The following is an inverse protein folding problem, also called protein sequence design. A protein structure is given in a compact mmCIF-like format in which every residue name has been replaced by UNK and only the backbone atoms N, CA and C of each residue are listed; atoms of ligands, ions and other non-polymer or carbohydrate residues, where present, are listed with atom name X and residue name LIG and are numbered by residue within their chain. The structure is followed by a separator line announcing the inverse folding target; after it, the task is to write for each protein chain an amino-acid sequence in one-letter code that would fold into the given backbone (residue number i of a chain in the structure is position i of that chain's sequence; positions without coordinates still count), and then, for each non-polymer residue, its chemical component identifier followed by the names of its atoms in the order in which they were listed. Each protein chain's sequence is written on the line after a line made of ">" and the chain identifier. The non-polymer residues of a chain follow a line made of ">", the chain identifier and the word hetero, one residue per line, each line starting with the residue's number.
data_IF_083627363308
#
_entry.id   IF_083627363308
#
_cell.length_a   1.000
_cell.length_b   1.000
_cell.length_c   1.000
_cell.angle_alpha   90.00
_cell.angle_beta   90.00
_cell.angle_gamma   90.00
#
_symmetry.space_group_name_H-M   'P 1'
#
loop_
_entity.id
_entity.type
_entity.pdbx_description
1 polymer ?
#
# COMPACT_ATOMS: atom_id res chain seq x y z
N UNK A 1 32.27 16.12 39.18
CA UNK A 1 31.25 14.62 39.07
C UNK A 1 29.74 14.93 39.35
N UNK A 2 28.83 15.38 39.50
CA UNK A 2 28.13 15.78 39.36
C UNK A 2 27.07 15.75 38.05
N UNK A 3 27.59 16.45 37.50
CA UNK A 3 26.94 16.54 36.02
C UNK A 3 26.69 15.05 35.28
N UNK A 4 28.03 14.56 34.98
CA UNK A 4 27.56 13.13 34.74
C UNK A 4 27.01 12.02 34.73
N UNK A 5 26.46 12.30 35.98
CA UNK A 5 25.82 11.14 36.26
C UNK A 5 23.99 11.70 35.62
N UNK A 6 23.88 12.61 35.38
CA UNK A 6 22.85 13.07 34.93
C UNK A 6 22.42 12.61 33.47
N UNK A 7 24.02 12.93 32.37
CA UNK A 7 23.83 12.34 31.48
C UNK A 7 23.30 10.87 30.99
N UNK A 8 24.01 10.16 31.87
CA UNK A 8 23.68 8.49 31.90
C UNK A 8 22.45 7.94 31.87
N UNK A 9 21.76 8.95 32.64
CA UNK A 9 20.66 8.49 33.13
C UNK A 9 19.62 9.41 31.91
N UNK A 10 19.22 9.68 31.52
CA UNK A 10 18.92 10.25 30.23
C UNK A 10 18.87 9.59 29.37
N UNK A 11 20.39 9.18 28.50
CA UNK A 11 20.36 8.46 27.37
C UNK A 11 19.71 6.92 27.79
N UNK A 12 19.95 6.00 29.16
CA UNK A 12 19.39 4.96 29.33
C UNK A 12 17.60 4.98 29.43
N UNK A 13 16.96 6.03 29.67
CA UNK A 13 15.86 6.41 30.00
C UNK A 13 15.21 6.61 27.92
N UNK A 14 15.99 6.78 27.09
CA UNK A 14 16.17 7.43 25.70
C UNK A 14 16.37 6.34 25.00
N UNK A 15 16.65 4.98 25.57
CA UNK A 15 16.78 3.47 24.93
C UNK A 15 16.14 2.42 25.16
N UNK A 16 15.07 3.13 26.39
CA UNK A 16 14.00 2.22 26.45
C UNK A 16 12.28 2.79 25.94
N UNK A 17 12.70 3.58 25.10
CA UNK A 17 11.40 4.28 24.50
C UNK A 17 11.56 3.71 23.05
N UNK A 18 12.38 2.77 22.35
CA UNK A 18 12.11 1.90 21.52
C UNK A 18 10.98 0.92 21.22
N UNK A 19 10.85 0.34 21.90
CA UNK A 19 9.75 -0.57 21.41
C UNK A 19 8.39 -0.25 21.53
N UNK A 20 8.19 0.13 19.81
CA UNK A 20 6.77 0.23 19.21
C UNK A 20 6.48 -1.40 18.89
N UNK A 21 6.51 -1.91 19.86
CA UNK A 21 5.72 -3.42 19.64
C UNK A 21 4.64 -3.03 18.46
N UNK A 22 4.22 -3.30 17.19
CA UNK A 22 3.37 -3.55 16.79
C UNK A 22 2.45 -4.21 17.13
N UNK A 23 1.58 -4.26 18.44
CA UNK A 23 0.95 -5.38 18.56
C UNK A 23 -0.34 -6.18 18.18
N UNK A 24 -0.57 -4.89 17.38
CA UNK A 24 -1.60 -5.08 16.70
C UNK A 24 -2.02 -6.51 15.61
N UNK A 25 -0.87 -6.91 14.66
CA UNK A 25 -1.74 -7.71 13.72
C UNK A 25 -1.09 -8.97 13.88
N UNK A 26 0.00 -9.22 14.86
CA UNK A 26 0.47 -10.59 15.47
C UNK A 26 -0.68 -11.50 15.97
N UNK A 27 -1.76 -10.72 16.55
CA UNK A 27 -2.72 -11.35 17.75
C UNK A 27 -3.79 -12.22 16.70
N UNK A 28 -4.16 -13.23 16.96
CA UNK A 28 -4.84 -14.30 16.40
C UNK A 28 -6.15 -14.30 16.74
N UNK A 29 -7.40 -13.78 16.68
CA UNK A 29 -8.35 -13.77 17.44
C UNK A 29 -9.22 -15.44 16.86
N UNK A 30 -9.98 -16.33 18.06
CA UNK A 30 -10.64 -17.28 17.74
C UNK A 30 -11.03 -17.63 15.89
N UNK A 31 -10.97 -18.38 15.45
CA UNK A 31 -11.44 -18.80 14.06
C UNK A 31 -10.69 -17.64 12.68
N UNK A 32 -9.80 -16.97 13.79
CA UNK A 32 -9.15 -16.36 12.60
C UNK A 32 -8.17 -16.88 11.10
N UNK A 33 -8.17 -15.55 10.60
CA UNK A 33 -7.48 -16.21 9.18
C UNK A 33 -5.51 -16.30 9.76
N UNK A 34 -4.91 -16.59 9.23
CA UNK A 34 -3.21 -16.46 9.28
C UNK A 34 -2.75 -17.17 7.90
N UNK A 35 -1.36 -16.25 7.47
CA UNK A 35 -0.93 -16.78 6.19
C UNK A 35 -0.03 -17.26 6.18
N UNK A 36 0.52 -18.53 5.47
CA UNK A 36 2.42 -18.99 5.36
C UNK A 36 3.03 -18.01 5.41
N UNK A 37 3.73 -18.63 6.27
CA UNK A 37 5.09 -17.59 5.93
C UNK A 37 4.72 -16.36 7.05
N UNK A 38 3.79 -16.52 7.98
CA UNK A 38 3.42 -15.61 9.33
C UNK A 38 4.60 -15.80 10.09
N UNK A 39 5.14 -14.89 10.92
CA UNK A 39 5.48 -14.88 12.01
C UNK A 39 5.40 -14.32 13.27
N UNK A 40 5.46 -14.70 14.68
CA UNK A 40 5.65 -13.95 15.55
C UNK A 40 4.22 -14.15 16.04
N UNK A 41 3.30 -14.83 15.65
CA UNK A 41 1.87 -14.93 16.07
C UNK A 41 1.13 -15.21 17.51
N UNK A 42 0.71 -14.36 17.76
CA UNK A 42 0.14 -15.12 19.26
C UNK A 42 -1.37 -15.82 19.28
N UNK A 43 -1.50 -16.81 19.27
CA UNK A 43 -2.52 -17.53 18.72
C UNK A 43 -2.81 -18.35 20.05
N UNK A 44 -2.89 -17.48 21.53
CA UNK A 44 -3.38 -18.07 22.81
C UNK A 44 -4.97 -18.02 22.85
N UNK A 45 -5.22 -16.65 22.27
CA UNK A 45 -6.54 -16.56 21.89
C UNK A 45 -7.45 -18.11 21.30
N UNK A 46 -7.14 -18.20 20.43
CA UNK A 46 -7.79 -19.49 19.94
C UNK A 46 -7.95 -20.56 20.61
N UNK A 47 -7.38 -20.63 21.96
CA UNK A 47 -7.42 -21.80 23.05
C UNK A 47 -6.28 -22.62 22.73
N UNK A 48 -5.04 -22.60 21.74
CA UNK A 48 -4.31 -23.40 21.98
C UNK A 48 -2.67 -23.17 22.79
N UNK A 49 -2.63 -23.80 23.79
CA UNK A 49 -1.59 -23.94 24.75
C UNK A 49 -0.45 -24.81 24.17
N UNK A 50 0.93 -23.91 25.32
CA UNK A 50 1.75 -24.59 24.72
C UNK A 50 2.32 -26.44 24.70
N UNK A 51 2.83 -26.93 24.40
CA UNK A 51 3.10 -28.82 24.15
C UNK A 51 1.06 -29.32 23.64
N UNK A 52 0.47 -28.51 23.72
CA UNK A 52 -0.63 -28.69 22.58
C UNK A 52 -0.36 -28.80 21.10
N UNK A 53 -1.28 -29.61 20.56
CA UNK A 53 -0.75 -30.42 19.00
C UNK A 53 -2.12 -29.57 17.92
N UNK A 54 -2.29 -29.02 17.02
CA UNK A 54 -3.29 -28.62 16.02
C UNK A 54 -3.32 -29.77 14.85
N UNK A 55 -4.55 -30.06 14.58
CA UNK A 55 -4.67 -30.89 13.81
C UNK A 55 -5.43 -30.15 12.34
N UNK A 56 -4.85 -31.15 11.43
CA UNK A 56 -5.45 -30.42 9.92
C UNK A 56 -6.29 -32.04 9.50
N UNK A 57 -7.70 -32.14 9.04
CA UNK A 57 -8.45 -32.98 8.40
C UNK A 57 -8.26 -33.31 6.71
N UNK A 58 -7.36 -32.47 6.45
CA UNK A 58 -7.43 -32.65 4.71
C UNK A 58 -8.81 -31.22 4.23
N UNK A 59 -8.89 -31.11 3.07
CA UNK A 59 -9.86 -30.75 2.28
C UNK A 59 -11.25 -31.14 2.46
N UNK A 60 -11.97 -30.44 3.06
CA UNK A 60 -13.59 -31.08 2.94
C UNK A 60 -13.23 -32.55 4.13
N UNK A 61 -12.13 -32.42 5.06
CA UNK A 61 -12.24 -33.71 5.89
C UNK A 61 -12.52 -33.19 7.55
N UNK A 62 -13.30 -34.67 8.11
CA UNK A 62 -14.59 -33.90 9.32
C UNK A 62 -13.96 -34.71 10.19
N UNK A 63 -13.78 -33.79 10.99
CA UNK A 63 -13.17 -33.73 12.63
C UNK A 63 -13.24 -35.45 13.53
N UNK A 64 -14.38 -35.72 12.74
CA UNK A 64 -14.85 -37.30 12.82
C UNK A 64 -13.77 -38.74 12.63
N UNK A 65 -12.62 -37.97 11.56
CA UNK A 65 -11.64 -38.76 10.88
C UNK A 65 -10.28 -39.20 11.46
N UNK A 66 -9.42 -39.53 11.22
CA UNK A 66 -8.05 -39.81 11.83
C UNK A 66 -7.32 -37.91 11.09
N UNK A 67 -7.08 -37.78 11.57
CA UNK A 67 -6.39 -36.51 10.78
C UNK A 67 -5.08 -36.95 10.15
N UNK A 68 -4.98 -35.53 9.04
CA UNK A 68 -4.30 -36.06 7.61
C UNK A 68 -2.94 -35.59 8.14
N UNK A 69 -2.82 -34.33 8.96
CA UNK A 69 -1.61 -33.57 9.28
C UNK A 69 -1.82 -33.06 10.67
N UNK A 70 -0.65 -33.61 11.86
CA UNK A 70 -0.70 -32.70 12.90
C UNK A 70 0.90 -32.50 13.21
N UNK A 71 0.69 -30.73 13.93
CA UNK A 71 1.97 -30.10 13.90
C UNK A 71 1.91 -29.76 15.48
N UNK A 72 3.00 -29.52 16.53
CA UNK A 72 3.37 -29.72 17.87
C UNK A 72 2.95 -27.72 18.49
N UNK A 73 2.14 -27.53 18.90
CA UNK A 73 2.90 -26.27 19.56
C UNK A 73 3.54 -25.87 20.43
N UNK A 74 4.64 -24.94 20.43
CA UNK A 74 6.18 -24.76 21.49
C UNK A 74 5.55 -23.86 21.94
N UNK A 75 5.18 -22.52 21.35
CA UNK A 75 4.84 -21.47 22.06
C UNK A 75 3.56 -20.59 21.19
N UNK A 76 2.62 -20.69 22.06
CA UNK A 76 1.69 -20.10 21.39
C UNK A 76 1.97 -18.37 21.24
N UNK A 77 2.64 -17.86 22.19
CA UNK A 77 2.60 -16.65 22.20
C UNK A 77 3.59 -15.84 20.95
N UNK A 78 4.25 -17.25 20.54
CA UNK A 78 5.68 -16.63 19.24
C UNK A 78 5.23 -17.38 17.85
N UNK A 79 4.22 -17.86 17.72
CA UNK A 79 3.49 -19.13 16.48
C UNK A 79 4.56 -18.64 15.44
N UNK A 80 4.58 -19.45 14.33
CA UNK A 80 4.85 -19.52 13.27
C UNK A 80 5.01 -20.42 12.01
N UNK A 81 3.58 -20.11 10.86
CA UNK A 81 3.26 -20.77 9.85
C UNK A 81 3.98 -20.90 8.73
N UNK A 82 4.83 -22.13 9.79
CA UNK A 82 6.09 -22.38 8.54
C UNK A 82 5.74 -22.99 6.83
N UNK A 83 5.93 -22.45 6.35
CA UNK A 83 5.86 -22.96 4.57
C UNK A 83 6.29 -24.69 4.63
N UNK A 84 7.35 -24.68 5.27
CA UNK A 84 7.28 -26.51 5.46
C UNK A 84 6.42 -27.34 6.25
N UNK A 85 5.55 -27.04 6.80
CA UNK A 85 4.75 -27.56 7.67
C UNK A 85 3.45 -27.15 7.37
N UNK A 86 3.07 -25.94 6.46
CA UNK A 86 1.80 -25.70 6.30
C UNK A 86 1.15 -25.76 4.70
N UNK A 87 2.47 -25.89 3.72
CA UNK A 87 2.03 -25.45 2.24
C UNK A 87 1.50 -27.16 2.01
N UNK A 88 0.19 -26.84 1.33
CA UNK A 88 -0.76 -27.86 0.56
C UNK A 88 -1.63 -27.95 1.81
N UNK A 89 -1.88 -27.50 2.94
CA UNK A 89 -2.37 -27.91 4.25
C UNK A 89 -3.91 -26.56 4.27
N UNK A 90 -3.62 -25.86 3.26
CA UNK A 90 -4.69 -24.77 3.67
C UNK A 90 -6.41 -25.04 4.40
N UNK A 91 -7.09 -24.47 4.66
CA UNK A 91 -8.13 -24.45 5.39
C UNK A 91 -8.17 -24.52 7.38
N UNK A 92 -9.32 -25.16 7.65
CA UNK A 92 -9.04 -24.88 8.88
C UNK A 92 -8.56 -25.96 10.01
N UNK A 93 -7.99 -25.74 10.91
CA UNK A 93 -7.07 -26.00 11.83
C UNK A 93 -7.42 -26.10 13.05
N UNK A 94 -7.60 -27.36 13.78
CA UNK A 94 -8.06 -27.51 15.10
C UNK A 94 -7.41 -27.94 15.93
N UNK A 95 -7.61 -27.42 17.53
CA UNK A 95 -6.54 -28.05 18.49
C UNK A 95 -7.03 -29.07 18.89
N UNK A 96 -6.10 -30.90 18.91
CA UNK A 96 -6.57 -31.69 19.16
C UNK A 96 -7.44 -32.14 20.31
N UNK A 97 -6.92 -31.11 21.60
CA UNK A 97 -7.69 -31.49 22.74
C UNK A 97 -8.41 -30.57 22.85
N UNK A 98 -9.84 -30.96 23.06
CA UNK A 98 -11.32 -30.70 22.36
C UNK A 98 -11.83 -30.10 21.04
N UNK A 99 -11.10 -30.35 19.93
CA UNK A 99 -11.59 -30.32 18.34
C UNK A 99 -12.26 -29.09 18.30
N UNK A 100 -11.53 -28.17 19.19
CA UNK A 100 -11.89 -26.39 18.74
C UNK A 100 -11.20 -25.62 17.59
N UNK A 101 -12.01 -25.24 16.42
CA UNK A 101 -11.29 -24.38 15.58
C UNK A 101 -10.36 -23.44 15.82
N UNK A 102 -9.02 -23.58 15.79
CA UNK A 102 -8.32 -22.46 16.23
C UNK A 102 -8.15 -21.41 15.39
N UNK A 103 -7.75 -21.74 13.75
CA UNK A 103 -7.66 -20.66 12.67
C UNK A 103 -7.79 -21.46 11.63
N UNK A 104 -8.02 -20.75 10.42
CA UNK A 104 -8.01 -20.93 9.03
C UNK A 104 -6.49 -20.38 8.77
N UNK A 105 -6.08 -21.77 7.96
CA UNK A 105 -4.37 -20.97 6.96
C UNK A 105 -4.63 -20.82 5.68
N UNK A 106 -4.98 -19.79 5.08
CA UNK A 106 -4.53 -19.58 4.06
C UNK A 106 -3.12 -18.99 3.18
N UNK A 107 -2.68 -19.43 1.96
CA UNK A 107 -1.90 -19.13 1.31
C UNK A 107 -2.29 -17.53 0.66
N UNK A 108 -0.47 -16.60 1.21
CA UNK A 108 -1.08 -15.66 0.97
C UNK A 108 -1.39 -15.27 -1.02
N UNK A 109 -1.83 -14.26 -1.41
CA UNK A 109 -1.93 -13.51 -2.73
C UNK A 109 -1.49 -12.31 -2.88
N UNK A 110 -1.32 -11.83 -3.85
CA UNK A 110 -0.96 -10.49 -4.18
C UNK A 110 -0.58 -10.33 -5.92
N UNK A 111 -1.39 -9.47 -6.08
CA UNK A 111 -1.21 -8.58 -7.33
C UNK A 111 -1.22 -6.74 -7.59
N UNK A 112 -0.23 -6.52 -8.44
CA UNK A 112 -0.23 -5.25 -8.59
C UNK A 112 -0.27 -5.04 -10.22
N UNK A 113 -1.02 -3.88 -9.88
CA UNK A 113 -1.63 -2.91 -11.83
C UNK A 113 -1.37 -1.72 -11.69
N UNK A 114 -0.67 -1.01 -12.57
CA UNK A 114 -0.65 0.00 -12.76
C UNK A 114 -1.58 0.54 -13.98
N UNK A 115 -1.33 1.78 -13.26
CA UNK A 115 -2.58 2.90 -14.17
C UNK A 115 -2.24 3.97 -14.67
N UNK A 116 -2.05 4.14 -15.82
CA UNK A 116 -2.07 5.87 -16.43
C UNK A 116 -2.73 6.40 -16.07
N UNK A 117 -3.48 7.26 -14.97
CA UNK A 117 -4.64 7.99 -14.37
C UNK A 117 -4.56 9.24 -15.45
N UNK A 118 -3.91 9.80 -16.18
CA UNK A 118 -3.63 10.81 -16.79
C UNK A 118 -4.76 10.25 -18.33
N UNK A 119 -4.34 9.49 -18.85
CA UNK A 119 -5.18 9.07 -19.82
C UNK A 119 -6.11 8.28 -19.68
N UNK A 120 -6.32 7.62 -17.96
CA UNK A 120 -7.56 6.58 -17.64
C UNK A 120 -7.33 5.51 -18.49
N UNK A 121 -6.27 4.50 -18.28
CA UNK A 121 -5.64 3.38 -18.92
C UNK A 121 -5.30 2.82 -18.18
N UNK A 122 -5.51 1.17 -17.95
CA UNK A 122 -4.87 -0.06 -17.21
C UNK A 122 -3.08 0.11 -18.42
N UNK A 123 -2.26 -0.13 -17.43
CA UNK A 123 -1.02 -0.53 -18.65
C UNK A 123 -0.46 -2.04 -18.32
N UNK A 124 -1.49 -2.31 -19.50
CA UNK A 124 -1.10 -3.56 -19.78
C UNK A 124 0.07 -4.24 -20.78
N UNK A 125 -0.03 -5.61 -21.24
CA UNK A 125 1.16 -6.60 -21.82
C UNK A 125 0.61 -5.49 -23.45
N UNK A 126 -0.61 -5.07 -23.72
CA UNK A 126 -0.76 -4.28 -24.78
C UNK A 126 -0.46 -3.49 -25.21
N UNK A 127 -0.43 -2.41 -23.78
CA UNK A 127 -0.46 -0.96 -23.64
C UNK A 127 1.00 -0.43 -22.74
N UNK A 128 1.98 -1.07 -23.02
CA UNK A 128 3.02 -1.05 -22.44
C UNK A 128 3.96 0.10 -21.99
N UNK A 129 3.78 1.25 -22.96
CA UNK A 129 4.19 2.56 -22.53
C UNK A 129 3.16 3.78 -21.76
N UNK A 130 3.96 4.73 -21.16
CA UNK A 130 3.47 5.68 -20.18
C UNK A 130 4.05 6.91 -20.65
N UNK A 131 3.24 7.99 -21.38
CA UNK A 131 4.02 9.39 -21.46
C UNK A 131 4.25 10.11 -20.20
N UNK A 132 5.75 10.57 -20.56
CA UNK A 132 6.20 11.48 -19.49
C UNK A 132 5.70 12.34 -19.10
N UNK A 133 5.33 12.81 -17.84
CA UNK A 133 4.56 13.88 -17.47
C UNK A 133 2.91 13.58 -16.80
N UNK A 134 2.89 12.11 -17.29
CA UNK A 134 1.62 11.66 -17.05
C UNK A 134 1.55 11.37 -15.23
N UNK A 135 0.27 11.38 -14.70
CA UNK A 135 0.09 10.84 -13.52
C UNK A 135 0.02 8.90 -13.38
N UNK A 136 0.52 8.44 -12.61
CA UNK A 136 0.69 6.52 -12.07
C UNK A 136 -0.17 6.79 -10.86
N UNK A 137 -0.56 5.78 -11.32
CA UNK A 137 -1.02 5.08 -9.87
C UNK A 137 -1.14 3.66 -9.85
N UNK A 138 -1.04 2.93 -8.87
CA UNK A 138 -1.47 1.50 -8.70
C UNK A 138 -2.64 0.88 -7.72
N UNK A 139 -2.62 -0.07 -8.19
CA UNK A 139 -4.00 -0.69 -7.63
C UNK A 139 -3.36 -2.08 -7.19
N UNK A 140 -3.51 -2.64 -6.13
CA UNK A 140 -3.37 -4.00 -5.04
C UNK A 140 -4.49 -4.64 -4.99
N UNK A 141 -4.24 -6.07 -5.66
CA UNK A 141 -5.62 -7.23 -5.42
C UNK A 141 -4.44 -7.96 -4.74
N UNK A 142 -5.58 -8.28 -3.35
CA UNK A 142 -4.73 -9.31 -2.30
C UNK A 142 -5.81 -9.84 -1.64
N UNK A 143 -5.57 -11.21 -0.96
CA UNK A 143 -6.35 -11.88 0.17
C UNK A 143 -6.25 -11.36 1.25
N UNK A 144 -4.53 -10.76 1.69
CA UNK A 144 -3.73 -10.39 2.89
C UNK A 144 -4.21 -8.93 3.51
N UNK A 145 -5.65 -8.45 2.54
CA UNK A 145 -6.48 -7.49 3.43
C UNK A 145 -7.27 -7.62 4.65
N UNK A 146 -7.48 -9.29 5.16
CA UNK A 146 -7.94 -9.11 6.14
C UNK A 146 -7.08 -9.47 7.53
N UNK A 147 -6.10 -9.20 7.04
CA UNK A 147 -5.81 -8.58 8.12
C UNK A 147 -5.66 -7.24 9.33
N UNK A 148 -6.39 -6.60 8.26
CA UNK A 148 -7.06 -5.23 9.26
C UNK A 148 -7.65 -5.79 9.57
N UNK A 149 -8.60 -6.94 9.61
CA UNK A 149 -10.23 -7.50 10.73
C UNK A 149 -9.06 -7.68 12.46
N UNK A 150 -7.82 -8.21 12.21
CA UNK A 150 -7.45 -8.55 13.78
C UNK A 150 -7.07 -7.41 14.22
N UNK A 151 -7.71 -8.00 15.81
CA UNK A 151 -7.39 -6.82 17.26
C UNK A 151 -5.93 -5.70 17.17
N UNK A 152 -6.31 -4.85 17.08
CA UNK A 152 -5.46 -3.46 16.74
C UNK A 152 -4.78 -3.14 15.57
N UNK A 153 -4.77 -3.72 14.63
CA UNK A 153 -4.60 -4.16 13.27
C UNK A 153 -5.26 -2.54 12.52
N UNK A 154 -4.32 -1.87 11.79
CA UNK A 154 -5.04 -0.99 10.99
C UNK A 154 -4.72 -1.34 9.15
N UNK A 155 -4.61 -2.88 9.04
CA UNK A 155 -4.43 -2.67 7.35
C UNK A 155 -3.34 -3.97 7.42
N UNK A 156 -3.05 -4.54 6.20
CA UNK A 156 -2.15 -5.38 5.86
C UNK A 156 -0.76 -4.55 5.71
N UNK A 157 0.35 -4.50 5.76
CA UNK A 157 1.66 -3.61 5.05
C UNK A 157 1.87 -4.62 3.75
N UNK A 158 1.97 -3.36 2.87
CA UNK A 158 2.65 -3.82 1.46
C UNK A 158 3.62 -3.00 0.96
N UNK A 159 4.53 -3.50 0.27
CA UNK A 159 5.53 -2.36 -0.03
C UNK A 159 5.25 -3.12 -1.77
N UNK A 160 5.44 -1.41 -2.14
CA UNK A 160 5.51 -1.33 -3.95
C UNK A 160 6.57 -1.02 -4.26
N UNK A 161 7.59 -1.81 -4.94
CA UNK A 161 9.22 -2.04 -5.56
C UNK A 161 8.81 -0.87 -7.01
N UNK A 162 9.66 -0.25 -7.07
CA UNK A 162 9.82 0.39 -8.97
C UNK A 162 11.64 0.14 -9.12
N UNK A 163 11.41 -0.76 -9.71
CA UNK A 163 13.29 -0.73 -10.54
C UNK A 163 13.19 0.44 -11.92
N UNK A 164 14.11 1.21 -12.07
CA UNK A 164 14.46 1.97 -12.67
C UNK A 164 14.88 1.00 -13.76
N UNK A 165 15.51 2.48 -15.33
CA UNK A 165 15.79 1.78 -16.74
C UNK A 165 17.33 1.56 -16.08
N UNK A 166 17.72 2.52 -15.62
CA UNK A 166 19.46 2.56 -14.72
C UNK A 166 19.68 1.28 -13.41
N UNK A 167 18.57 1.09 -13.22
CA UNK A 167 18.70 -0.18 -12.39
C UNK A 167 18.31 -0.09 -10.96
N UNK A 168 18.22 0.74 -10.60
CA UNK A 168 17.82 1.68 -9.51
C UNK A 168 16.53 1.24 -9.03
N UNK A 169 16.29 0.68 -7.67
CA UNK A 169 15.04 0.10 -6.96
C UNK A 169 15.09 1.78 -6.03
N UNK A 170 13.70 2.20 -5.91
CA UNK A 170 13.32 2.71 -4.87
C UNK A 170 11.62 2.30 -4.77
N UNK A 171 11.39 2.74 -3.35
CA UNK A 171 10.17 2.32 -3.17
C UNK A 171 9.04 3.68 -2.50
N UNK A 172 9.79 5.05 -3.33
CA UNK A 172 9.05 5.99 -2.67
C UNK A 172 9.06 7.13 -3.93
N UNK A 173 8.05 7.79 -4.32
CA UNK A 173 7.47 8.78 -5.54
C UNK A 173 7.36 9.78 -5.66
N UNK A 174 7.44 10.94 -5.97
CA UNK A 174 6.95 12.31 -5.43
C UNK A 174 6.36 12.89 -4.47
N UNK A 175 7.34 12.09 -3.71
CA UNK A 175 7.10 12.46 -2.14
C UNK A 175 6.01 11.49 -1.47
N UNK A 176 6.00 10.49 -2.18
CA UNK A 176 4.51 9.22 -1.42
C UNK A 176 5.26 8.30 -1.08
N UNK A 177 5.20 7.70 -0.04
CA UNK A 177 5.95 6.25 0.18
C UNK A 177 4.91 5.56 -0.42
N UNK A 178 5.90 4.03 -0.64
CA UNK A 178 5.22 2.92 -1.23
C UNK A 178 5.81 1.98 -0.23
N UNK A 179 6.38 2.64 0.71
CA UNK A 179 7.08 1.09 1.68
C UNK A 179 5.97 1.02 3.09
N UNK A 180 5.19 -0.31 3.43
CA UNK A 180 4.25 -0.38 4.53
C UNK A 180 2.74 0.31 4.50
N UNK A 181 2.43 0.31 3.04
CA UNK A 181 1.07 1.00 2.67
C UNK A 181 0.13 -0.39 3.59
N UNK A 182 -0.61 0.78 4.36
CA UNK A 182 -1.85 -0.22 5.32
C UNK A 182 -2.76 -0.48 4.10
N UNK A 183 -3.09 -1.57 3.66
CA UNK A 183 -4.25 -2.26 2.90
C UNK A 183 -5.17 -2.67 3.77
N UNK A 184 -6.33 -2.18 3.64
CA UNK A 184 -7.83 -2.58 4.35
C UNK A 184 -8.77 -3.25 3.75
N UNK A 185 -9.12 -3.01 1.95
CA UNK A 185 -9.86 -3.74 1.80
C UNK A 185 -8.90 -4.47 0.14
N UNK A 186 -9.26 -4.68 -0.86
CA UNK A 186 -9.02 -5.31 -2.07
C UNK A 186 -10.43 -5.15 -2.80
N UNK A 187 -9.83 -4.63 -3.40
CA UNK A 187 -8.66 -3.96 -4.49
C UNK A 187 -8.29 -2.53 -3.48
N UNK A 188 -7.28 -2.44 -3.60
CA UNK A 188 -7.17 -1.04 -2.86
C UNK A 188 -6.46 -0.45 -4.01
N UNK A 189 -6.59 1.37 -3.61
CA UNK A 189 -6.02 2.29 -5.42
C UNK A 189 -5.38 3.24 -4.56
N UNK A 190 -3.99 3.18 -4.66
CA UNK A 190 -3.52 4.60 -4.46
C UNK A 190 -3.20 5.99 -5.09
N UNK A 191 -4.58 5.96 -5.94
CA UNK A 191 -4.74 6.83 -6.96
C UNK A 191 -3.73 7.96 -7.28
N UNK A 192 -3.45 8.70 -7.74
CA UNK A 192 -2.37 9.48 -8.67
C UNK A 192 -1.05 9.91 -7.55
N UNK A 193 0.01 8.92 -7.38
CA UNK A 193 0.76 9.25 -6.35
C UNK A 193 2.08 9.10 -7.28
N UNK A 194 2.54 8.72 -8.42
CA UNK A 194 4.04 8.84 -9.28
C UNK A 194 3.52 9.74 -10.61
N UNK A 195 4.08 10.96 -10.26
CA UNK A 195 4.01 12.24 -11.31
C UNK A 195 5.76 12.04 -12.12
N UNK A 196 5.80 11.84 -13.37
CA UNK A 196 6.45 11.00 -14.03
C UNK A 196 7.28 11.88 -14.80
N UNK A 197 6.93 13.38 -14.71
CA UNK A 197 7.61 14.06 -15.37
C UNK A 197 9.22 14.32 -14.78
N UNK A 198 9.66 14.41 -14.08
CA UNK A 198 11.21 14.02 -13.72
C UNK A 198 12.11 13.22 -13.24
N UNK A 199 11.25 11.82 -14.10
CA UNK A 199 11.77 10.59 -14.33
C UNK A 199 12.50 10.68 -15.28
N UNK A 200 13.65 9.43 -15.63
CA UNK A 200 14.39 8.93 -16.79
C UNK A 200 13.41 8.42 -17.87
N UNK A 201 14.11 8.24 -18.89
CA UNK A 201 13.18 7.89 -20.22
C UNK A 201 13.51 6.17 -20.24
N UNK A 202 12.85 5.09 -20.39
CA UNK A 202 12.50 3.49 -20.51
C UNK A 202 12.46 3.13 -20.01
N UNK A 203 12.76 1.40 -19.91
CA UNK A 203 11.34 0.52 -18.69
C UNK A 203 11.67 0.96 -17.26
N UNK A 204 10.16 0.76 -16.75
CA UNK A 204 10.61 0.73 -15.29
C UNK A 204 9.64 -0.53 -15.20
N UNK A 205 10.07 -1.62 -14.17
CA UNK A 205 9.58 -2.85 -13.38
C UNK A 205 9.02 -2.41 -12.29
N UNK A 206 7.39 -2.79 -11.88
CA UNK A 206 6.97 -2.75 -10.82
C UNK A 206 6.55 -4.09 -10.34
N UNK A 207 6.58 -4.23 -8.93
CA UNK A 207 6.01 -5.17 -8.17
C UNK A 207 5.62 -4.44 -6.70
N UNK A 208 4.91 -5.38 -6.07
CA UNK A 208 4.37 -5.19 -4.58
C UNK A 208 4.88 -6.59 -3.87
N UNK A 209 4.86 -6.28 -2.37
CA UNK A 209 5.89 -7.40 -1.79
C UNK A 209 4.56 -7.26 0.04
N UNK A 210 4.35 -8.81 0.25
CA UNK A 210 3.50 -8.23 1.38
C UNK A 210 4.06 -8.62 2.75
N UNK A 211 4.72 -7.35 3.43
CA UNK A 211 5.65 -7.48 4.59
C UNK A 211 4.97 -7.52 6.06
N UNK A 212 3.69 -7.55 6.22
CA UNK A 212 2.71 -8.28 7.23
C UNK A 212 3.68 -9.76 8.43
N UNK A 213 4.65 -9.54 9.00
CA UNK A 213 4.43 -10.64 9.97
C UNK A 213 6.07 -11.41 9.27
N UNK A 214 6.73 -10.43 9.07
CA UNK A 214 8.11 -11.29 8.13
C UNK A 214 7.13 -12.17 6.85
N UNK A 215 6.27 -12.31 6.35
CA UNK A 215 5.78 -12.90 5.65
C UNK A 215 6.71 -13.53 4.57
N UNK A 216 6.81 -12.10 3.47
CA UNK A 216 7.65 -11.82 2.69
C UNK A 216 9.14 -12.47 2.82
N UNK A 217 9.84 -12.76 4.02
CA UNK A 217 11.15 -12.93 4.08
C UNK A 217 11.28 -14.60 4.34
N UNK A 218 9.84 -15.12 5.15
CA UNK A 218 9.44 -16.43 5.18
C UNK A 218 9.13 -16.98 3.81
N UNK A 219 8.34 -16.83 3.38
CA UNK A 219 8.12 -17.13 1.78
C UNK A 219 8.13 -16.47 0.79
N UNK A 220 9.00 -16.06 0.18
CA UNK A 220 9.39 -15.43 -1.34
C UNK A 220 8.95 -15.89 -2.69
N UNK A 221 7.87 -15.70 -2.70
CA UNK A 221 7.41 -16.18 -4.01
C UNK A 221 6.56 -15.31 -4.68
N UNK A 222 6.70 -15.76 -6.04
CA UNK A 222 5.68 -14.98 -6.80
C UNK A 222 4.48 -15.24 -6.96
N UNK A 223 3.61 -14.12 -7.30
CA UNK A 223 1.88 -14.68 -6.81
C UNK A 223 1.30 -14.86 -5.86
N UNK A 224 2.34 -14.94 -4.56
CA UNK A 224 1.75 -15.30 -3.38
C UNK A 224 2.28 -13.86 -2.28
N UNK A 225 3.80 -13.89 -1.96
CA UNK A 225 3.75 -12.86 -0.99
C UNK A 225 4.44 -11.44 -2.04
N UNK A 226 4.88 -11.82 -3.36
CA UNK A 226 5.43 -11.12 -4.62
C UNK A 226 4.69 -11.08 -5.51
N UNK A 227 4.13 -9.90 -5.71
CA UNK A 227 3.50 -9.86 -7.18
C UNK A 227 3.80 -10.31 -8.33
N UNK A 228 3.30 -10.92 -9.58
CA UNK A 228 3.38 -10.56 -10.80
C UNK A 228 4.10 -9.03 -11.14
N UNK A 229 5.60 -8.65 -11.46
CA UNK A 229 6.13 -7.79 -12.05
C UNK A 229 5.67 -7.45 -13.78
N UNK A 230 4.95 -5.86 -13.20
CA UNK A 230 4.41 -5.29 -14.44
C UNK A 230 5.43 -3.87 -14.59
N UNK A 231 6.02 -4.78 -16.17
CA UNK A 231 7.16 -3.52 -16.91
C UNK A 231 6.42 -2.41 -18.12
N UNK A 232 6.72 -1.29 -17.74
CA UNK A 232 6.18 -0.43 -18.39
C UNK A 232 7.13 0.59 -19.43
N UNK A 233 7.23 1.14 -20.75
CA UNK A 233 8.41 2.17 -20.95
C UNK A 233 7.62 3.45 -20.53
N UNK A 234 8.80 4.80 -20.18
CA UNK A 234 8.36 5.55 -20.43
C UNK A 234 8.94 6.82 -21.16
N UNK A 235 8.27 7.19 -22.18
CA UNK A 235 8.31 7.96 -22.95
C UNK A 235 7.82 9.57 -23.21
N UNK A 236 8.62 10.57 -23.92
CA UNK A 236 8.05 12.06 -23.52
C UNK A 236 7.07 11.79 -25.09
N UNK A 237 6.76 11.13 -25.86
CA UNK A 237 5.88 11.03 -26.79
C UNK A 237 5.13 9.70 -26.84
N UNK A 238 3.66 9.66 -27.31
CA UNK A 238 2.91 8.38 -27.89
C UNK A 238 3.56 7.89 -28.64
N UNK A 239 4.15 6.76 -29.21
CA UNK A 239 4.28 5.86 -30.43
C UNK A 239 3.54 5.69 -31.00
N UNK A 240 2.42 5.92 -30.93
CA UNK A 240 1.32 5.74 -31.71
C UNK A 240 0.40 7.38 -32.41
N UNK A 241 1.54 8.23 -31.83
CA UNK A 241 0.68 9.44 -32.28
C UNK A 241 2.29 9.44 -33.15
N UNK A 242 1.99 9.90 -34.71
CA UNK A 242 3.16 10.10 -35.41
C UNK A 242 3.38 11.56 -35.34
N UNK A 243 3.85 12.50 -35.23
CA UNK A 243 4.13 14.40 -35.11
C UNK A 243 4.05 13.98 -36.85
N UNK A 244 2.66 14.70 -37.26
CA UNK A 244 1.98 15.14 -38.36
C UNK A 244 3.48 16.09 -39.06
N UNK A 245 3.98 15.82 -39.79
CA UNK A 245 5.28 16.55 -40.49
C UNK A 245 5.04 17.75 -40.67
N UNK A 246 4.94 18.95 -39.68
CA UNK A 246 4.56 20.37 -39.97
C UNK A 246 5.46 20.88 -41.28
N UNK A 247 5.26 20.84 -42.76
CA UNK A 247 5.23 21.05 -43.57
C UNK A 247 5.63 22.38 -43.70
N UNK A 248 6.79 23.35 -43.59
CA UNK A 248 6.59 24.49 -43.60
C UNK A 248 6.88 24.68 -44.83
N UNK A 249 5.24 25.33 -45.18
CA UNK A 249 5.45 25.69 -46.94
C UNK A 249 6.01 27.62 -46.88
N UNK A 250 7.00 27.25 -47.20
CA UNK A 250 8.33 28.76 -46.82
C UNK A 250 7.49 28.69 -48.67
N UNK A 251 6.12 29.82 -48.48
CA UNK A 251 5.98 30.76 -49.71
C UNK A 251 6.50 31.96 -49.53
N UNK A 252 7.25 31.92 -51.11
CA UNK A 252 8.18 33.29 -51.26
C UNK A 252 7.08 34.84 -51.54
N UNK A 253 7.94 35.84 -50.40
CA UNK A 253 7.37 36.70 -50.87
C UNK A 253 6.94 37.11 -52.21
N UNK A 254 5.63 36.71 -52.29
CA UNK A 254 5.32 37.38 -53.73
C UNK A 254 4.74 38.88 -53.73
N UNK A 255 5.45 40.05 -53.86
CA UNK A 255 5.04 41.43 -54.16
C UNK A 255 3.39 42.26 -54.56
N UNK A 256 2.83 42.55 -53.22
CA UNK A 256 1.76 42.81 -53.59
C UNK A 256 1.56 43.53 -54.94
N UNK A 257 0.51 43.59 -55.96
CA UNK A 257 0.03 44.42 -56.79
C UNK A 257 -0.49 46.04 -56.26
N UNK A 258 -0.04 46.71 -56.45
CA UNK A 258 -0.86 48.15 -56.18
C UNK A 258 -2.12 48.34 -56.78
N UNK A 259 -2.75 47.81 -55.64
CA UNK A 259 -4.42 48.59 -55.99
C UNK A 259 -4.76 50.07 -55.21
N UNK A 260 -5.68 50.63 -55.84
CA UNK A 260 -5.95 51.76 -55.18
C UNK A 260 -7.68 51.56 -54.85
N UNK A 261 -8.13 51.20 -53.63
CA UNK A 261 -9.30 50.78 -52.92
C UNK A 261 -9.96 52.47 -53.03
N UNK A 262 -11.09 52.52 -53.41
CA UNK A 262 -11.89 53.47 -53.18
C UNK A 262 -12.95 53.44 -51.39
N UNK A 263 -12.61 54.02 -50.87
CA UNK A 263 -13.51 53.58 -49.54
C UNK A 263 -14.85 53.98 -49.50
N UNK A 264 -15.21 53.00 -49.14
CA UNK A 264 -16.77 53.13 -48.60
C UNK A 264 -16.79 52.98 -47.38
N UNK A 265 -17.79 53.75 -46.39
CA UNK A 265 -17.95 53.28 -44.82
C UNK A 265 -18.84 52.39 -44.89
N UNK A 266 -18.97 51.93 -43.75
CA UNK A 266 -19.41 50.24 -43.77
C UNK A 266 -19.61 50.48 -41.87
N UNK A 267 -21.24 51.21 -41.79
CA UNK A 267 -21.41 50.83 -40.05
C UNK A 267 -21.44 49.33 -39.79
N UNK A 268 -20.82 49.11 -38.76
CA UNK A 268 -21.14 48.00 -38.20
C UNK A 268 -21.78 48.82 -36.76
N UNK A 269 -23.19 48.07 -36.62
CA UNK A 269 -23.69 47.23 -36.12
C UNK A 269 -23.48 46.54 -34.71
N UNK A 270 -23.08 47.06 -33.80
CA UNK A 270 -22.44 46.39 -32.74
C UNK A 270 -23.50 45.56 -31.41
N UNK A 271 -24.08 44.29 -31.83
CA UNK A 271 -24.89 43.46 -30.76
C UNK A 271 -24.16 43.48 -29.88
N UNK A 272 -24.87 43.98 -28.45
CA UNK A 272 -24.14 43.87 -27.34
C UNK A 272 -24.08 42.36 -26.89
N UNK A 273 -23.90 41.37 -26.47
CA UNK A 273 -23.85 40.11 -26.30
C UNK A 273 -23.71 40.24 -24.18
N UNK A 274 -25.22 39.93 -24.09
CA UNK A 274 -25.10 39.77 -22.08
C UNK A 274 -24.51 38.70 -21.86
N UNK A 275 -23.64 38.82 -20.57
CA UNK A 275 -23.02 37.97 -20.37
C UNK A 275 -23.88 36.87 -19.68
N UNK A 276 -23.71 35.27 -19.40
CA UNK A 276 -24.52 34.69 -18.88
C UNK A 276 -24.69 34.48 -16.78
N UNK A 277 -25.82 34.56 -16.18
CA UNK A 277 -25.49 34.42 -15.16
C UNK A 277 -24.88 33.71 -14.39
N UNK A 278 -23.86 34.60 -13.50
CA UNK A 278 -22.66 33.79 -12.41
C UNK A 278 -23.79 33.17 -11.08
N UNK A 279 -23.91 32.04 -11.56
CA UNK A 279 -23.99 30.62 -10.05
C UNK A 279 -23.38 31.17 -9.34
N UNK A 280 -23.74 30.75 -7.92
CA UNK A 280 -23.74 31.46 -6.66
C UNK A 280 -22.64 30.16 -6.14
N UNK A 281 -21.77 30.03 -5.72
CA UNK A 281 -21.10 29.20 -4.34
C UNK A 281 -21.79 28.72 -4.05
N UNK A 282 -22.07 27.19 -3.94
CA UNK A 282 -22.74 26.24 -3.05
C UNK A 282 -21.89 26.13 -1.56
N UNK A 283 -22.03 26.69 -0.58
CA UNK A 283 -21.56 26.65 1.00
C UNK A 283 -21.48 24.78 1.24
N UNK A 284 -20.16 24.67 1.38
CA UNK A 284 -19.49 23.53 1.73
C UNK A 284 -19.65 23.49 3.14
N UNK A 285 -20.66 22.36 3.47
CA UNK A 285 -20.76 22.28 5.32
C UNK A 285 -19.07 21.59 6.05
N UNK A 286 -19.06 22.07 7.17
CA UNK A 286 -17.75 21.93 7.90
C UNK A 286 -17.46 20.52 7.69
N UNK A 287 -16.21 20.19 7.62
CA UNK A 287 -15.91 18.86 8.13
C UNK A 287 -15.21 18.57 9.56
N UNK A 288 -15.86 17.69 9.92
CA UNK A 288 -15.41 17.81 11.53
C UNK A 288 -14.03 17.11 11.87
N UNK A 289 -13.72 18.28 12.99
CA UNK A 289 -12.63 18.06 13.20
C UNK A 289 -12.19 16.52 13.80
N UNK A 290 -10.85 16.10 13.55
CA UNK A 290 -10.43 14.75 14.14
C UNK A 290 -10.13 15.14 15.40
N UNK A 291 -10.73 14.44 16.74
CA UNK A 291 -10.83 14.18 18.32
C UNK A 291 -9.58 14.18 18.55
N UNK A 292 -8.84 14.85 19.35
CA UNK A 292 -7.86 14.77 19.92
C UNK A 292 -7.25 13.03 20.49
N UNK A 293 -6.65 12.36 19.94
CA UNK A 293 -6.43 10.59 20.55
C UNK A 293 -5.86 10.76 21.77
N UNK A 294 -6.89 9.77 22.46
CA UNK A 294 -6.09 9.73 24.26
C UNK A 294 -5.24 9.62 24.72
N UNK A 295 -3.91 9.17 23.65
CA UNK A 295 -2.53 9.18 23.84
C UNK A 295 -1.88 10.14 24.54
N UNK A 296 -2.47 11.58 24.19
CA UNK A 296 -1.64 12.02 25.14
C UNK A 296 -1.73 12.70 26.26
N UNK A 297 -3.17 12.39 26.84
CA UNK A 297 -3.25 12.39 28.11
C UNK A 297 -2.80 11.60 29.12
N UNK A 298 -2.58 9.61 28.18
CA UNK A 298 -1.52 9.24 29.46
C UNK A 298 -0.40 9.52 29.66
N UNK A 299 0.45 10.49 28.16
CA UNK A 299 2.46 10.45 28.71
C UNK A 299 1.89 12.17 29.39
N UNK A 300 1.01 12.58 29.64
CA UNK A 300 0.88 13.78 30.62
C UNK A 300 0.80 13.45 31.94
N UNK A 301 0.16 12.60 31.98
CA UNK A 301 -0.12 11.96 33.51
C UNK A 301 1.26 11.36 33.97
N UNK A 302 2.23 10.58 33.18
CA UNK A 302 3.19 9.81 33.93
C UNK A 302 4.33 10.91 34.03
N UNK A 303 4.13 12.30 33.04
CA UNK A 303 5.35 12.99 33.64
C UNK A 303 4.88 13.72 34.35
N UNK A 304 3.61 13.76 34.95
CA UNK A 304 3.47 14.75 36.51
C UNK A 304 3.93 13.78 37.54
N UNK A 305 3.86 12.23 37.77
CA UNK A 305 3.72 11.51 38.54
C UNK A 305 5.41 11.38 38.91
N UNK A 306 6.18 11.44 37.55
CA UNK A 306 7.47 10.75 37.54
C UNK A 306 8.31 12.40 38.04
N UNK A 307 7.67 13.68 38.28
CA UNK A 307 7.94 15.09 39.33
C UNK A 307 7.56 14.91 40.31
N UNK A 308 6.73 14.45 40.22
CA UNK A 308 6.17 14.17 42.46
C UNK A 308 7.00 13.03 42.82
N UNK A 309 7.28 12.81 42.54
CA UNK A 309 8.29 11.38 43.10
C UNK A 309 9.83 11.77 43.13
N UNK A 310 10.04 12.45 42.64
CA UNK A 310 11.39 13.36 42.50
C UNK A 310 11.70 14.45 43.52
N UNK A 311 10.81 14.88 43.94
CA UNK A 311 10.74 16.05 44.99
C UNK A 311 10.52 15.26 46.48
N UNK A 312 10.46 13.91 46.93
CA UNK A 312 10.70 13.22 47.96
C UNK A 312 11.87 12.38 48.32
#
# INVERSE_FOLDING_TARGET
>A
MKAFRGSIIAILLFLMASVTVTAGQATIPPSGTVFIGEQGLDITATGALAGDRLVWYGPGGSTSNAPSAVISVSDPADFYISPVLFADKTGPWFTETGNILAFFVQEPQIAVRVFDLSAGFEVTKDTVWVPRGDAVGFQIDTNVAVLATRPGSSGAPVTIRIRSPSGVMFSAVTGYQLEDILISSSPFSTGPVWFTGDYERGNYTVWAESTGNDMNDNYPREGKTISPKVTFLLQSVNPLITPEKTTVITTAPTLPPTTIVTMVPLTVMTTLQTPPPTELPTTIPPTPTPGFSASIAVLSLVAVLALALSRR
#
